data_IF_183969406086
#
_entry.id   IF_183969406086
#
_cell.length_a   1.000
_cell.length_b   1.000
_cell.length_c   1.000
_cell.angle_alpha   90.00
_cell.angle_beta   90.00
_cell.angle_gamma   90.00
#
_symmetry.space_group_name_H-M   'P 1'
#
loop_
_entity.id
_entity.type
_entity.pdbx_description
1 polymer ?
#
# COMPACT_ATOMS: atom_id res chain seq x y z
N UNK A 1 18.33 50.59 51.19
CA UNK A 1 18.97 49.81 50.53
C UNK A 1 18.12 48.45 50.33
N UNK A 2 18.44 47.95 49.27
CA UNK A 2 18.11 46.50 48.42
C UNK A 2 18.04 45.21 49.65
N UNK A 3 16.77 44.46 49.05
CA UNK A 3 16.58 43.11 48.54
C UNK A 3 16.12 41.79 49.72
N UNK A 4 15.43 41.23 49.60
CA UNK A 4 14.99 39.94 48.22
C UNK A 4 13.97 39.03 48.86
N UNK A 5 12.94 38.76 48.47
CA UNK A 5 12.09 37.54 47.60
C UNK A 5 12.11 36.49 49.10
N UNK A 6 10.83 35.86 48.80
CA UNK A 6 10.45 34.72 47.81
C UNK A 6 9.27 34.77 48.17
N UNK A 7 8.80 34.68 46.48
CA UNK A 7 7.34 34.38 45.77
C UNK A 7 6.91 32.93 46.25
N UNK A 8 5.37 32.56 46.10
CA UNK A 8 4.75 31.67 45.70
C UNK A 8 4.74 30.55 44.39
N UNK A 9 4.34 29.46 43.66
CA UNK A 9 4.16 29.12 42.76
C UNK A 9 2.59 29.66 42.01
N UNK A 10 2.75 30.26 40.80
CA UNK A 10 1.20 30.34 39.89
C UNK A 10 1.48 29.19 38.85
N UNK A 11 0.04 28.47 39.16
CA UNK A 11 -0.45 27.46 37.99
C UNK A 11 -0.72 28.70 36.66
N UNK A 12 0.00 27.97 35.81
CA UNK A 12 -0.20 28.55 34.56
C UNK A 12 -1.05 27.54 33.98
N UNK A 13 -2.40 28.10 33.72
CA UNK A 13 -3.18 27.53 32.05
C UNK A 13 -2.65 27.57 31.07
N UNK A 14 -1.74 26.87 30.23
CA UNK A 14 -1.05 27.27 29.04
C UNK A 14 -2.16 27.22 28.04
N UNK A 15 -2.79 28.57 27.68
CA UNK A 15 -3.34 28.57 26.13
C UNK A 15 -2.10 28.72 25.11
N UNK A 16 -1.48 27.61 24.06
CA UNK A 16 -1.04 27.86 23.17
C UNK A 16 -1.91 28.53 22.34
N UNK A 17 -1.99 29.51 21.86
CA UNK A 17 -2.18 30.50 20.38
C UNK A 17 -1.62 29.46 19.44
N UNK A 18 -2.33 29.05 18.69
CA UNK A 18 -2.12 28.73 17.15
C UNK A 18 -1.77 29.77 16.39
N UNK A 19 -0.57 29.90 16.01
CA UNK A 19 0.56 30.91 15.11
C UNK A 19 -0.59 29.88 13.39
N UNK A 20 -0.61 31.57 13.58
CA UNK A 20 -1.45 31.51 12.37
C UNK A 20 -0.83 31.45 11.26
N UNK A 21 -0.30 30.43 10.68
CA UNK A 21 0.04 30.51 9.35
C UNK A 21 0.50 29.02 8.87
N UNK A 22 -0.06 27.92 9.52
CA UNK A 22 -0.56 26.86 8.57
C UNK A 22 -1.37 25.97 8.28
N UNK A 23 -1.76 25.57 7.33
CA UNK A 23 -2.70 25.58 6.68
C UNK A 23 -3.75 24.34 7.54
N UNK A 24 -4.48 24.98 7.62
CA UNK A 24 -5.67 23.99 8.20
C UNK A 24 -5.91 22.67 7.93
N UNK A 25 -5.30 21.85 7.35
CA UNK A 25 -5.88 20.60 6.45
C UNK A 25 -6.45 19.51 7.19
N UNK A 26 -7.41 19.92 7.87
CA UNK A 26 -8.71 19.72 8.68
C UNK A 26 -10.29 19.53 7.30
N UNK A 27 -10.10 19.02 6.53
CA UNK A 27 -11.21 18.94 4.98
C UNK A 27 -11.32 17.71 4.25
N UNK A 28 -12.31 18.21 3.20
CA UNK A 28 -12.25 17.08 2.33
C UNK A 28 -10.94 16.85 1.22
N UNK A 29 -10.89 15.23 1.20
CA UNK A 29 -9.45 15.05 0.24
C UNK A 29 -10.42 15.08 -1.33
N UNK A 30 -10.04 15.94 -1.94
CA UNK A 30 -10.84 16.14 -3.28
C UNK A 30 -9.39 14.99 -4.26
N UNK A 31 -10.03 13.77 -4.54
CA UNK A 31 -9.28 12.95 -4.78
C UNK A 31 -9.78 13.38 -6.56
N UNK A 32 -10.51 13.68 -6.79
CA UNK A 32 -10.72 13.40 -8.37
C UNK A 32 -9.93 14.87 -8.88
N UNK A 33 -9.62 16.05 -8.42
CA UNK A 33 -8.76 16.68 -8.63
C UNK A 33 -7.35 16.62 -9.05
N UNK A 34 -7.01 15.63 -7.99
CA UNK A 34 -5.89 15.01 -7.79
C UNK A 34 -5.89 14.08 -9.16
N UNK A 35 -6.42 12.96 -9.26
CA UNK A 35 -6.64 12.26 -10.69
C UNK A 35 -6.30 12.67 -12.25
N UNK A 36 -7.10 13.63 -11.90
CA UNK A 36 -7.13 14.69 -13.15
C UNK A 36 -5.66 14.88 -13.81
N UNK A 37 -4.68 15.17 -12.74
CA UNK A 37 -3.69 15.56 -13.00
C UNK A 37 -2.14 14.13 -13.03
N UNK A 38 -2.77 13.01 -12.81
CA UNK A 38 -2.33 12.35 -12.89
C UNK A 38 -2.61 11.24 -13.63
N UNK A 39 -1.15 11.56 -15.00
CA UNK A 39 -0.97 10.96 -16.10
C UNK A 39 -0.35 9.07 -15.38
N UNK A 40 -0.84 8.08 -16.33
CA UNK A 40 -0.49 6.80 -16.54
C UNK A 40 0.39 6.45 -17.24
N UNK A 41 2.15 6.59 -17.41
CA UNK A 41 3.03 7.17 -18.21
C UNK A 41 3.83 5.33 -17.91
N UNK A 42 3.62 4.67 -17.24
CA UNK A 42 4.59 3.19 -17.25
C UNK A 42 3.15 2.44 -16.22
N UNK A 43 2.61 1.16 -16.59
CA UNK A 43 2.56 0.54 -15.22
C UNK A 43 3.65 -0.46 -15.71
N UNK A 44 4.30 0.20 -14.46
CA UNK A 44 5.60 -0.90 -14.11
C UNK A 44 5.62 -1.98 -14.39
N UNK A 45 6.43 -2.90 -15.19
CA UNK A 45 6.60 -4.62 -14.62
C UNK A 45 6.65 -5.16 -13.20
N UNK A 46 5.63 -4.41 -13.04
CA UNK A 46 4.97 -4.48 -11.27
C UNK A 46 5.96 -5.39 -10.34
N UNK A 47 6.46 -6.50 -10.66
CA UNK A 47 7.65 -6.94 -9.87
C UNK A 47 8.39 -6.39 -9.44
N UNK A 48 9.17 -5.25 -9.71
CA UNK A 48 10.15 -4.34 -9.80
C UNK A 48 10.73 -4.41 -8.01
N UNK A 49 9.47 -4.22 -7.50
CA UNK A 49 9.70 -3.95 -5.75
C UNK A 49 10.71 -5.56 -5.52
N UNK A 50 9.92 -6.79 -6.03
CA UNK A 50 10.67 -8.30 -6.15
C UNK A 50 12.23 -8.12 -6.50
N UNK A 51 12.09 -7.46 -7.98
CA UNK A 51 13.34 -7.01 -8.56
C UNK A 51 14.41 -6.05 -7.75
N UNK A 52 13.85 -5.65 -7.30
CA UNK A 52 15.17 -4.17 -6.64
C UNK A 52 15.20 -4.13 -5.36
N UNK A 53 14.34 -5.44 -4.17
CA UNK A 53 14.37 -4.78 -2.99
C UNK A 53 14.58 -6.23 -2.27
N UNK A 54 14.61 -7.58 -2.88
CA UNK A 54 15.12 -8.67 -2.28
C UNK A 54 16.70 -8.49 -2.71
N UNK A 55 17.30 -7.33 -2.23
CA UNK A 55 18.63 -7.16 -2.79
C UNK A 55 19.73 -6.55 -2.20
N UNK A 56 19.76 -8.04 -1.05
CA UNK A 56 21.41 -8.16 -0.74
C UNK A 56 22.17 -8.75 -1.51
N UNK A 57 21.62 -8.82 -2.68
CA UNK A 57 22.97 -9.18 -3.76
C UNK A 57 22.07 -9.12 -5.19
N UNK A 58 23.14 -8.04 -5.81
CA UNK A 58 23.03 -7.31 -7.54
C UNK A 58 22.75 -8.41 -8.86
N UNK A 59 23.74 -9.74 -7.72
CA UNK A 59 23.88 -11.18 -8.92
C UNK A 59 22.77 -12.23 -8.68
N UNK A 60 21.37 -11.64 -7.79
CA UNK A 60 20.27 -12.44 -7.70
C UNK A 60 19.22 -12.14 -8.50
N UNK A 61 18.96 -10.89 -8.71
CA UNK A 61 17.74 -10.06 -9.71
C UNK A 61 16.91 -11.07 -10.95
N UNK A 62 17.88 -11.33 -11.19
CA UNK A 62 17.85 -12.04 -12.53
C UNK A 62 17.43 -13.53 -12.56
N UNK A 63 18.09 -14.03 -11.16
CA UNK A 63 16.97 -15.25 -10.51
C UNK A 63 15.68 -15.27 -10.04
N UNK A 64 15.23 -13.83 -9.33
CA UNK A 64 13.96 -13.95 -8.98
C UNK A 64 13.49 -13.70 -9.74
N UNK A 65 13.25 -13.03 -11.44
CA UNK A 65 12.67 -12.69 -12.07
C UNK A 65 12.76 -13.88 -13.24
N UNK A 66 14.06 -14.72 -12.81
CA UNK A 66 13.78 -15.81 -13.99
C UNK A 66 12.32 -16.83 -13.65
N UNK A 67 12.81 -16.91 -11.97
CA UNK A 67 11.82 -17.29 -11.40
C UNK A 67 9.88 -17.28 -11.71
N UNK A 68 10.08 -15.77 -11.53
CA UNK A 68 8.60 -15.68 -11.83
C UNK A 68 7.93 -15.49 -13.53
N UNK A 69 8.65 -15.48 -13.97
CA UNK A 69 8.92 -15.48 -15.73
C UNK A 69 8.64 -17.04 -15.94
N UNK A 70 9.73 -18.14 -14.91
CA UNK A 70 9.19 -18.99 -15.29
C UNK A 70 7.80 -19.94 -14.99
N UNK A 71 7.58 -19.42 -13.97
CA UNK A 71 6.06 -19.58 -13.42
C UNK A 71 4.85 -19.68 -14.32
N UNK A 72 5.26 -17.94 -14.59
CA UNK A 72 4.10 -17.14 -15.34
C UNK A 72 4.10 -18.16 -16.71
N UNK A 73 5.19 -18.43 -17.58
CA UNK A 73 5.23 -19.25 -18.64
C UNK A 73 4.89 -20.76 -18.67
N UNK A 74 5.03 -21.37 -17.39
CA UNK A 74 4.80 -22.61 -17.43
C UNK A 74 3.37 -23.23 -16.40
N UNK A 75 2.60 -22.40 -15.86
CA UNK A 75 1.66 -22.68 -15.38
C UNK A 75 0.40 -22.90 -16.03
N UNK A 76 0.05 -24.24 -16.04
CA UNK A 76 -1.01 -24.67 -17.06
C UNK A 76 -2.06 -24.26 -16.75
N UNK A 77 -3.06 -24.25 -15.27
CA UNK A 77 -4.47 -23.34 -15.16
C UNK A 77 -4.26 -22.72 -14.18
N UNK A 78 -5.26 -21.30 -14.02
CA UNK A 78 -5.38 -20.34 -12.90
C UNK A 78 -6.20 -21.31 -11.48
N UNK A 79 -6.55 -22.32 -11.82
CA UNK A 79 -7.51 -23.17 -10.75
C UNK A 79 -7.56 -23.74 -10.16
N UNK A 80 -5.90 -24.67 -10.43
CA UNK A 80 -5.50 -25.69 -9.75
C UNK A 80 -3.99 -25.37 -9.00
N UNK A 81 -4.13 -24.16 -8.53
CA UNK A 81 -2.57 -23.96 -8.05
C UNK A 81 -2.38 -23.82 -6.64
N UNK A 82 -2.03 -25.30 -6.60
CA UNK A 82 -1.48 -24.96 -4.83
C UNK A 82 0.05 -23.69 -4.70
N UNK A 83 -0.48 -22.73 -4.11
CA UNK A 83 0.91 -21.85 -3.93
C UNK A 83 1.61 -22.24 -3.31
N UNK A 84 1.26 -23.24 -2.29
CA UNK A 84 2.18 -23.80 -1.11
C UNK A 84 2.86 -24.79 -1.80
N UNK A 85 2.48 -25.72 -2.69
CA UNK A 85 3.00 -26.63 -3.20
C UNK A 85 4.65 -26.89 -3.23
N UNK A 86 5.27 -27.83 -3.22
CA UNK A 86 6.97 -27.84 -3.59
C UNK A 86 7.80 -27.96 -2.74
N UNK A 87 8.90 -27.91 -2.48
CA UNK A 87 10.00 -28.11 -1.65
C UNK A 87 10.53 -26.59 -1.30
N UNK A 88 10.14 -25.78 -2.04
CA UNK A 88 10.89 -24.22 -2.35
C UNK A 88 9.56 -23.40 -1.70
N UNK A 89 9.97 -22.19 -0.38
CA UNK A 89 8.97 -21.33 -0.27
C UNK A 89 8.54 -20.35 -1.04
N UNK A 90 7.56 -20.68 -2.34
CA UNK A 90 7.67 -19.81 -3.70
C UNK A 90 5.96 -19.61 -3.87
N UNK A 91 5.19 -19.12 -2.75
CA UNK A 91 3.94 -18.67 -2.99
C UNK A 91 3.60 -17.27 -3.25
N UNK A 92 4.75 -16.62 -2.83
CA UNK A 92 4.72 -15.04 -3.62
C UNK A 92 5.11 -14.97 -4.80
N UNK A 93 6.04 -15.93 -5.06
CA UNK A 93 6.66 -15.92 -6.78
C UNK A 93 5.68 -16.51 -7.47
N UNK A 94 4.98 -17.76 -7.06
CA UNK A 94 3.80 -17.83 -8.00
C UNK A 94 2.75 -16.90 -8.05
N UNK A 95 2.23 -16.50 -6.69
CA UNK A 95 1.32 -15.38 -6.85
C UNK A 95 1.65 -14.13 -7.58
N UNK A 96 2.77 -13.52 -7.50
CA UNK A 96 3.09 -13.05 -9.02
C UNK A 96 3.32 -12.97 -9.73
N UNK A 97 3.56 -14.20 -9.86
CA UNK A 97 3.36 -15.17 -11.36
C UNK A 97 1.85 -15.17 -12.32
N UNK A 98 1.36 -15.37 -10.97
CA UNK A 98 -0.51 -14.71 -11.67
C UNK A 98 -0.29 -13.90 -12.25
N UNK A 99 -0.26 -12.82 -11.24
CA UNK A 99 -0.77 -11.33 -11.74
C UNK A 99 -0.39 -11.16 -12.97
N UNK A 100 0.84 -11.53 -13.06
CA UNK A 100 1.69 -10.77 -14.27
C UNK A 100 1.09 -11.83 -15.51
N UNK A 101 0.60 -12.92 -15.50
CA UNK A 101 0.05 -13.54 -16.68
C UNK A 101 -1.40 -13.20 -16.97
N UNK A 102 -2.26 -12.54 -15.37
CA UNK A 102 -3.58 -12.16 -15.92
C UNK A 102 -3.13 -10.70 -16.68
N UNK A 103 -2.10 -10.06 -16.58
CA UNK A 103 -2.10 -8.72 -16.53
C UNK A 103 -1.82 -8.48 -18.70
N UNK A 104 -0.61 -9.44 -18.75
CA UNK A 104 -0.16 -10.15 -19.78
C UNK A 104 -1.26 -10.06 -20.98
N UNK A 105 -2.28 -10.47 -20.35
CA UNK A 105 -3.40 -11.67 -21.06
C UNK A 105 -4.55 -10.18 -21.49
N UNK A 106 -4.57 -9.00 -20.50
CA UNK A 106 -5.04 -7.89 -20.48
C UNK A 106 -6.73 -8.54 -19.76
N UNK A 107 -6.38 -8.69 -18.75
CA UNK A 107 -7.69 -9.51 -17.64
C UNK A 107 -7.46 -8.91 -16.66
N UNK A 108 -8.39 -8.50 -16.11
CA UNK A 108 -8.60 -8.36 -14.74
C UNK A 108 -7.44 -8.39 -13.19
N UNK A 109 -6.92 -8.04 -12.72
CA UNK A 109 -6.13 -8.60 -11.48
C UNK A 109 -6.04 -8.29 -10.42
N UNK A 110 -7.46 -7.15 -9.99
CA UNK A 110 -8.35 -6.75 -8.98
C UNK A 110 -9.00 -8.41 -8.65
N UNK A 111 -8.72 -8.49 -6.86
CA UNK A 111 -8.95 -9.83 -6.45
C UNK A 111 -10.40 -8.84 -5.64
N UNK A 112 -11.34 -9.40 -5.93
CA UNK A 112 -12.60 -9.33 -5.66
C UNK A 112 -13.53 -11.10 -4.89
N UNK A 113 -13.68 -10.72 -3.44
CA UNK A 113 -14.10 -11.55 -2.31
C UNK A 113 -15.85 -10.98 -2.21
N UNK A 114 -15.74 -9.78 -2.08
CA UNK A 114 -16.85 -9.58 -1.46
C UNK A 114 -17.18 -8.00 -1.24
N UNK A 115 -18.13 -7.34 -1.75
CA UNK A 115 -18.07 -5.57 -1.54
C UNK A 115 -18.57 -5.59 0.17
N UNK A 116 -17.54 -5.00 0.83
CA UNK A 116 -18.00 -4.53 2.21
C UNK A 116 -19.14 -3.42 2.33
N UNK A 117 -19.99 -3.51 3.46
CA UNK A 117 -20.92 -2.48 3.42
C UNK A 117 -20.81 -1.00 3.98
N UNK A 118 -19.66 -0.89 4.05
CA UNK A 118 -18.97 0.43 3.78
C UNK A 118 -19.03 0.80 2.10
N UNK A 119 -19.30 0.11 1.28
CA UNK A 119 -18.94 0.65 -0.57
C UNK A 119 -20.76 0.15 -1.22
N UNK A 120 -21.42 -0.37 -0.04
CA UNK A 120 -22.87 -1.21 -0.44
C UNK A 120 -23.43 0.27 -2.33
N UNK A 121 -23.73 -0.21 -2.95
CA UNK A 121 -24.34 0.60 -4.25
C UNK A 121 -23.27 1.30 -4.63
N UNK A 122 -22.28 1.05 -4.90
CA UNK A 122 -20.98 1.66 -5.52
C UNK A 122 -20.55 1.04 -6.83
N UNK A 123 -20.08 1.63 -7.68
CA UNK A 123 -19.78 0.65 -8.64
C UNK A 123 -18.38 0.50 -8.33
N UNK A 124 -17.90 -0.76 -8.78
CA UNK A 124 -16.53 -1.25 -9.08
C UNK A 124 -15.44 -0.59 -8.83
N UNK A 125 -15.57 -0.17 -10.41
CA UNK A 125 -14.82 0.89 -11.21
C UNK A 125 -14.17 2.53 -10.59
N UNK A 126 -15.27 2.50 -9.87
CA UNK A 126 -15.48 4.42 -8.79
C UNK A 126 -14.70 3.64 -7.49
N UNK A 127 -14.86 3.04 -6.69
CA UNK A 127 -13.74 2.23 -5.72
C UNK A 127 -12.64 1.99 -5.74
N UNK A 128 -12.41 1.46 -7.01
CA UNK A 128 -10.96 1.12 -7.67
C UNK A 128 -10.02 2.41 -8.02
N UNK A 129 -10.71 3.02 -8.84
CA UNK A 129 -10.25 4.57 -8.83
C UNK A 129 -9.94 5.38 -7.83
N UNK A 130 -10.77 5.43 -7.40
CA UNK A 130 -10.37 6.56 -5.53
C UNK A 130 -9.78 5.72 -4.67
N UNK A 131 -9.58 4.26 -4.49
CA UNK A 131 -9.08 3.85 -3.80
C UNK A 131 -7.00 3.53 -4.59
N UNK A 132 -6.68 3.73 -5.57
CA UNK A 132 -5.69 4.20 -6.29
C UNK A 132 -5.03 5.48 -6.25
N UNK A 133 -6.01 6.14 -6.30
CA UNK A 133 -5.63 7.79 -6.29
C UNK A 133 -5.39 8.29 -4.84
N UNK A 134 -6.31 7.54 -3.62
CA UNK A 134 -5.79 7.90 -2.46
C UNK A 134 -4.48 7.31 -1.50
N UNK A 135 -4.72 6.16 -2.09
CA UNK A 135 -3.16 5.18 -2.08
C UNK A 135 -1.83 6.32 -2.67
N UNK A 136 -1.74 6.84 -3.64
CA UNK A 136 -0.71 7.86 -4.62
C UNK A 136 -0.66 8.94 -3.61
N UNK A 137 -2.14 9.64 -3.20
CA UNK A 137 -1.95 11.23 -2.18
C UNK A 137 -1.23 10.66 -0.79
N UNK A 138 -1.62 9.45 -0.43
CA UNK A 138 -0.86 9.36 0.94
C UNK A 138 0.47 9.02 0.99
N UNK A 139 1.11 8.52 -0.28
CA UNK A 139 2.32 8.43 -0.26
C UNK A 139 2.64 9.50 -0.62
N UNK A 140 2.40 10.67 -1.15
CA UNK A 140 3.04 11.95 -1.33
C UNK A 140 2.71 12.44 0.12
N UNK A 141 1.88 12.98 0.91
CA UNK A 141 1.05 13.48 1.86
C UNK A 141 1.63 13.01 2.93
N UNK A 142 2.79 12.71 3.78
CA UNK A 142 2.63 11.84 4.94
C UNK A 142 1.79 13.25 6.08
N UNK A 143 1.80 14.01 6.23
CA UNK A 143 0.64 14.68 7.44
C UNK A 143 -0.57 14.29 7.43
N UNK A 144 -0.97 13.96 6.45
CA UNK A 144 -2.44 13.12 5.97
C UNK A 144 -2.53 11.98 7.27
N UNK A 145 -1.11 11.07 7.89
CA UNK A 145 -1.15 10.55 8.99
C UNK A 145 -1.46 10.86 10.21
N UNK A 146 -1.07 11.91 10.45
CA UNK A 146 -1.87 12.80 12.02
C UNK A 146 -2.60 13.71 11.76
N UNK A 147 -3.57 13.45 10.78
CA UNK A 147 -4.85 14.76 10.99
C UNK A 147 -6.09 13.39 10.88
N UNK A 148 -7.29 13.52 11.94
CA UNK A 148 -7.82 13.25 12.57
C UNK A 148 -9.42 13.26 12.60
N UNK A 149 -9.88 13.91 10.81
CA UNK A 149 -10.90 14.37 10.09
C UNK A 149 -10.69 14.65 8.64
N UNK A 150 -9.89 13.87 8.42
CA UNK A 150 -10.19 13.84 6.73
C UNK A 150 -10.81 12.52 6.28
N UNK A 151 -11.26 12.85 5.41
CA UNK A 151 -12.72 11.74 4.67
C UNK A 151 -12.22 12.12 2.74
N UNK A 152 -13.26 11.27 2.14
CA UNK A 152 -12.86 11.24 0.76
C UNK A 152 -14.40 11.06 0.26
N UNK A 153 -15.13 11.75 -0.58
CA UNK A 153 -16.46 11.65 -1.21
C UNK A 153 -16.54 10.53 -2.41
N UNK A 154 -17.09 9.74 -2.22
CA UNK A 154 -16.91 8.36 -3.00
C UNK A 154 -18.77 8.51 -3.71
N UNK A 155 -18.93 8.66 -4.34
CA UNK A 155 -20.56 8.43 -5.27
C UNK A 155 -21.71 9.09 -4.26
N UNK A 156 -21.37 10.66 -3.67
CA UNK A 156 -22.15 11.37 -2.88
C UNK A 156 -22.12 11.01 -1.19
N UNK A 157 -21.28 10.05 -1.09
CA UNK A 157 -21.02 8.98 0.14
C UNK A 157 -19.78 9.56 0.75
N UNK A 158 -19.71 10.13 1.73
CA UNK A 158 -19.02 10.70 3.11
C UNK A 158 -17.94 9.48 3.43
N UNK A 159 -16.73 9.35 3.23
CA UNK A 159 -16.61 7.86 3.82
C UNK A 159 -14.70 8.96 4.68
N UNK A 160 -14.93 8.68 6.06
CA UNK A 160 -14.04 9.03 7.05
C UNK A 160 -13.21 8.29 7.01
N UNK A 161 -11.59 8.97 6.97
CA UNK A 161 -10.64 7.88 7.27
C UNK A 161 -9.63 8.39 7.90
N UNK A 162 -8.66 7.42 8.89
CA UNK A 162 -8.01 7.74 9.96
C UNK A 162 -6.47 6.82 9.25
N UNK A 163 -5.62 7.63 10.05
CA UNK A 163 -4.41 6.29 10.25
C UNK A 163 -4.77 5.82 11.34
N UNK A 164 -4.04 4.27 11.49
CA UNK A 164 -4.37 3.45 12.84
C UNK A 164 -2.53 2.80 12.69
N UNK A 165 -1.68 2.62 11.67
CA UNK A 165 -0.76 2.02 12.16
C UNK A 165 0.28 1.87 10.89
N UNK A 166 1.63 1.66 11.16
CA UNK A 166 2.08 1.30 9.78
C UNK A 166 3.40 0.32 10.41
N UNK A 167 3.46 -0.94 9.57
CA UNK A 167 4.67 -1.54 8.72
C UNK A 167 5.59 -1.55 8.61
N UNK A 168 6.51 -2.61 8.37
CA UNK A 168 8.26 -2.10 7.28
C UNK A 168 7.68 -1.32 5.52
N UNK A 169 6.53 -2.00 5.53
CA UNK A 169 6.30 -1.86 4.02
C UNK A 169 5.31 -1.53 3.77
N UNK A 170 4.05 -0.82 4.74
CA UNK A 170 2.32 -0.69 4.62
C UNK A 170 2.27 0.46 5.62
N UNK A 171 0.77 1.14 5.29
CA UNK A 171 0.06 1.63 6.49
C UNK A 171 -1.25 1.76 6.40
N UNK A 172 -1.88 1.56 7.57
CA UNK A 172 -3.01 0.69 7.31
C UNK A 172 -3.71 2.00 8.18
N UNK A 173 -4.88 2.17 7.46
CA UNK A 173 -6.16 3.36 7.48
C UNK A 173 -7.49 2.22 8.05
N UNK A 174 -8.27 3.04 9.03
CA UNK A 174 -9.42 2.65 9.36
C UNK A 174 -9.99 3.59 8.13
N UNK A 175 -11.41 3.37 7.64
CA UNK A 175 -12.21 3.37 6.33
C UNK A 175 -13.41 3.57 7.15
N UNK A 176 -14.75 4.60 7.67
CA UNK A 176 -15.96 4.40 8.17
C UNK A 176 -17.01 5.61 7.44
N UNK A 177 -17.92 5.12 7.68
CA UNK A 177 -19.48 6.23 7.60
C UNK A 177 -20.10 6.53 8.63
N UNK A 178 -21.04 7.04 8.45
CA UNK A 178 -21.87 7.86 9.64
C UNK A 178 -22.68 6.52 10.14
N UNK A 179 -23.30 5.60 9.13
CA UNK A 179 -23.69 4.51 9.84
C UNK A 179 -23.00 3.50 10.62
N UNK A 180 -21.52 3.97 10.75
CA UNK A 180 -21.08 2.72 11.70
C UNK A 180 -20.21 1.78 10.86
N UNK A 181 -20.65 1.41 9.30
CA UNK A 181 -19.56 0.67 8.38
C UNK A 181 -18.10 1.01 8.30
N UNK A 182 -17.23 -0.14 8.77
CA UNK A 182 -16.03 -0.10 9.14
C UNK A 182 -15.46 -1.03 8.41
N UNK A 183 -14.04 -0.49 7.90
CA UNK A 183 -12.91 -1.53 7.02
C UNK A 183 -11.56 -0.98 7.18
N UNK A 184 -11.03 -2.02 7.27
CA UNK A 184 -9.22 -1.36 7.00
C UNK A 184 -8.93 -1.55 5.69
N UNK A 185 -7.78 -0.10 5.02
CA UNK A 185 -7.33 -0.18 3.96
C UNK A 185 -5.45 -0.03 4.15
N UNK A 186 -5.01 -1.13 3.57
CA UNK A 186 -3.69 -1.40 3.91
C UNK A 186 -3.07 -1.29 2.49
N UNK A 187 -2.01 0.25 2.64
CA UNK A 187 -1.64 0.65 1.16
C UNK A 187 0.28 0.40 1.81
N UNK A 188 0.69 -0.05 0.64
CA UNK A 188 2.05 -0.67 0.77
C UNK A 188 2.57 1.17 0.26
N UNK A 189 3.49 1.64 0.90
CA UNK A 189 4.07 2.75 1.55
C UNK A 189 5.42 2.97 0.45
N UNK A 190 6.15 2.04 0.22
CA UNK A 190 7.07 1.93 -0.83
C UNK A 190 7.11 0.86 -2.40
N UNK A 191 6.43 0.92 -2.99
CA UNK A 191 5.71 0.10 -4.01
C UNK A 191 6.96 -0.39 -4.89
N UNK A 192 8.40 0.64 -5.06
CA UNK A 192 9.65 0.07 -5.84
C UNK A 192 10.43 -0.85 -4.56
N UNK A 193 9.96 -0.99 -3.19
CA UNK A 193 11.30 -2.08 -2.51
C UNK A 193 10.02 -2.71 -2.11
N UNK A 194 8.94 -3.39 -2.61
CA UNK A 194 8.00 -4.41 -2.16
C UNK A 194 9.04 -5.95 -2.00
N UNK A 195 9.16 -6.73 -0.90
CA UNK A 195 9.28 -7.67 -1.12
C UNK A 195 8.64 -9.27 -1.48
N UNK A 196 9.15 -10.12 -2.33
CA UNK A 196 7.86 -11.06 -2.51
C UNK A 196 7.31 -11.28 -1.28
N UNK A 197 8.00 -11.25 -0.17
CA UNK A 197 7.32 -11.42 1.36
C UNK A 197 5.99 -10.49 1.57
N UNK A 198 5.82 -9.25 1.13
CA UNK A 198 5.01 -8.17 1.15
C UNK A 198 3.86 -8.49 0.80
N UNK A 199 3.26 -7.66 0.00
CA UNK A 199 1.82 -7.61 -0.75
C UNK A 199 1.34 -9.16 -0.88
N UNK A 200 2.42 -9.60 -1.63
CA UNK A 200 2.70 -11.18 -2.73
C UNK A 200 2.31 -11.80 -1.25
N UNK A 201 2.83 -12.44 -0.56
CA UNK A 201 2.85 -13.13 0.58
C UNK A 201 1.84 -13.23 0.74
N UNK A 202 0.94 -12.15 1.44
CA UNK A 202 -0.22 -11.81 1.89
C UNK A 202 -1.41 -12.54 1.00
N UNK A 203 -1.11 -11.60 0.21
CA UNK A 203 -2.19 -12.39 -0.87
C UNK A 203 -2.30 -13.62 -1.53
N UNK A 204 -0.75 -14.06 -1.35
CA UNK A 204 -0.87 -15.30 -1.44
C UNK A 204 -1.64 -16.58 -0.62
N UNK A 205 -1.53 -16.32 0.60
CA UNK A 205 -2.13 -16.74 2.01
C UNK A 205 -3.62 -16.19 1.64
N UNK A 206 -4.13 -15.54 1.16
CA UNK A 206 -5.59 -15.10 1.00
C UNK A 206 -5.91 -16.04 0.07
N UNK A 207 -5.13 -15.88 -1.22
CA UNK A 207 -5.84 -16.84 -1.92
C UNK A 207 -6.15 -18.30 -1.69
N UNK A 208 -4.55 -18.37 -1.03
CA UNK A 208 -4.37 -20.51 -0.55
C UNK A 208 -5.92 -20.69 0.50
N UNK A 209 -6.38 -19.32 1.20
CA UNK A 209 -7.75 -19.72 2.35
C UNK A 209 -8.94 -19.33 1.68
N UNK A 210 -9.04 -19.50 0.37
CA UNK A 210 -10.62 -18.67 -0.16
C UNK A 210 -11.29 -19.62 0.09
N UNK A 211 -11.31 -21.23 0.17
CA UNK A 211 -12.53 -21.86 0.36
C UNK A 211 -12.65 -22.37 1.62
N UNK A 212 -11.81 -22.10 2.13
CA UNK A 212 -10.82 -22.36 4.12
C UNK A 212 -11.97 -21.14 4.60
N UNK A 213 -12.59 -22.14 5.96
CA UNK A 213 -12.89 -21.38 6.86
C UNK A 213 -12.26 -20.77 7.81
N UNK A 214 -11.26 -20.04 7.75
CA UNK A 214 -10.77 -19.06 8.84
C UNK A 214 -10.93 -17.99 9.61
N UNK A 215 -10.99 -18.45 10.83
CA UNK A 215 -11.77 -17.78 12.10
C UNK A 215 -11.38 -16.86 13.05
N UNK A 216 -10.01 -16.60 12.62
CA UNK A 216 -9.22 -15.71 13.54
C UNK A 216 -8.26 -14.60 12.45
N UNK A 217 -8.76 -14.38 11.37
CA UNK A 217 -7.70 -13.59 10.05
C UNK A 217 -9.07 -12.24 9.95
N UNK A 218 -8.41 -11.42 9.28
CA UNK A 218 -9.00 -10.52 9.04
C UNK A 218 -9.79 -10.54 7.32
N UNK A 219 -10.89 -10.79 7.34
CA UNK A 219 -11.65 -10.91 5.95
C UNK A 219 -10.94 -10.29 4.63
N UNK A 220 -10.44 -10.83 3.88
CA UNK A 220 -10.24 -10.01 2.52
C UNK A 220 -11.18 -9.61 1.81
N UNK A 221 -11.30 -8.28 1.66
CA UNK A 221 -12.53 -7.59 0.73
C UNK A 221 -12.33 -7.72 -0.56
N UNK A 222 -11.23 -6.79 -0.49
CA UNK A 222 -10.65 -6.79 -2.48
C UNK A 222 -9.04 -6.07 -2.09
N UNK A 223 -8.28 -6.71 -3.14
CA UNK A 223 -7.13 -5.86 -3.42
C UNK A 223 -6.98 -5.53 -4.46
N UNK A 224 -6.23 -4.28 -5.13
CA UNK A 224 -5.62 -4.09 -6.01
C UNK A 224 -3.55 -4.47 -5.53
N UNK A 225 -3.68 -5.58 -6.46
CA UNK A 225 -1.83 -6.57 -6.09
C UNK A 225 -0.98 -4.91 -7.15
N UNK A 226 -1.67 -4.61 -8.40
CA UNK A 226 -0.95 -3.93 -9.24
C UNK A 226 -0.61 -2.77 -8.67
N UNK A 227 0.61 -2.00 -9.35
CA UNK A 227 1.29 -0.59 -9.12
C UNK A 227 1.37 -0.31 -10.16
N UNK A 228 1.23 1.35 -10.52
CA UNK A 228 1.29 1.79 -11.44
C UNK A 228 2.29 3.06 -11.64
N UNK A 229 3.15 3.64 -12.14
CA UNK A 229 3.90 4.97 -12.28
C UNK A 229 2.92 5.97 -12.66
N UNK A 230 2.99 6.71 -12.16
CA UNK A 230 2.38 8.50 -12.17
C UNK A 230 2.89 9.65 -12.13
N UNK A 231 2.75 9.96 -13.59
CA UNK A 231 3.07 11.50 -13.83
C UNK A 231 2.49 12.38 -13.00
N UNK A 232 2.64 13.55 -12.07
CA UNK A 232 1.97 14.50 -11.79
C UNK A 232 1.71 15.51 -12.53
N UNK A 233 1.23 16.10 -13.26
CA UNK A 233 0.85 17.29 -13.71
C UNK A 233 0.71 18.81 -13.54
N UNK A 234 0.58 18.58 -12.13
CA UNK A 234 0.25 19.63 -11.10
C UNK A 234 1.85 20.05 -10.95
N UNK A 235 2.67 19.44 -10.40
CA UNK A 235 3.88 19.40 -10.09
C UNK A 235 5.17 20.28 -11.23
N UNK A 236 4.44 20.53 -12.64
CA UNK A 236 4.84 21.61 -13.87
C UNK A 236 4.16 22.65 -13.72
N UNK A 237 4.83 23.82 -13.10
CA UNK A 237 4.69 24.77 -13.41
C UNK A 237 3.74 25.52 -14.45
N UNK A 238 2.57 25.79 -14.54
CA UNK A 238 2.15 26.38 -15.79
C UNK A 238 3.08 27.68 -16.56
N UNK A 239 3.81 28.10 -15.46
CA UNK A 239 4.70 28.89 -16.45
C UNK A 239 6.18 28.68 -16.39
N UNK A 240 6.46 27.99 -17.59
CA UNK A 240 7.73 28.38 -18.02
C UNK A 240 7.75 28.91 -18.98
N UNK A 241 9.31 30.23 -18.07
CA UNK A 241 9.17 31.19 -18.91
C UNK A 241 10.19 30.99 -20.00
N UNK A 242 9.78 30.82 -21.36
CA UNK A 242 10.53 31.26 -22.83
C UNK A 242 11.91 30.83 -22.77
N UNK A 243 12.52 31.20 -21.22
CA UNK A 243 14.01 32.05 -21.24
C UNK A 243 14.56 30.39 -20.30
N UNK A 244 13.69 29.23 -19.80
CA UNK A 244 14.26 28.19 -18.94
C UNK A 244 14.65 26.70 -19.86
N UNK A 245 14.52 26.94 -20.78
CA UNK A 245 15.38 25.97 -21.87
C UNK A 245 16.39 25.94 -22.00
N UNK A 246 17.53 26.57 -20.60
CA UNK A 246 18.46 26.83 -20.56
C UNK A 246 19.44 25.96 -19.22
N UNK A 247 18.35 26.06 -18.65
CA UNK A 247 19.08 25.41 -17.18
C UNK A 247 18.19 24.38 -16.28
N UNK A 248 18.24 23.39 -17.16
CA UNK A 248 17.78 22.29 -17.08
C UNK A 248 19.02 21.06 -17.38
N UNK A 249 20.68 21.43 -17.69
CA UNK A 249 21.33 20.75 -17.65
C UNK A 249 22.52 20.86 -16.76
N UNK A 250 22.77 20.05 -15.76
CA UNK A 250 24.39 20.45 -15.12
C UNK A 250 25.95 19.56 -15.98
N UNK A 251 25.89 20.30 -17.12
CA UNK A 251 26.69 19.70 -18.02
C UNK A 251 28.22 19.99 -18.03
N UNK A 252 28.42 18.49 -17.24
CA UNK A 252 29.78 18.68 -17.26
C UNK A 252 30.78 18.57 -18.13
N UNK A 253 31.62 19.27 -18.60
CA UNK A 253 32.39 19.38 -20.07
C UNK A 253 34.20 17.73 -19.14
N UNK A 254 34.39 17.55 -20.50
CA UNK A 254 35.50 16.65 -20.00
C UNK A 254 36.93 17.76 -19.92
N UNK A 255 37.77 17.63 -19.86
CA UNK A 255 38.86 18.51 -19.97
C UNK A 255 39.54 18.58 -21.16
N UNK A 256 38.42 18.22 -22.54
CA UNK A 256 39.01 18.95 -23.57
C UNK A 256 37.17 19.64 -24.59
N UNK A 257 36.21 19.71 -23.10
CA UNK A 257 35.49 20.87 -23.79
C UNK A 257 34.33 19.82 -24.11
N UNK A 258 34.03 18.47 -23.88
CA UNK A 258 32.43 17.70 -24.69
C UNK A 258 32.25 17.37 -23.72
N UNK A 259 30.60 17.22 -23.99
CA UNK A 259 29.71 16.94 -23.19
C UNK A 259 29.31 15.30 -22.98
N UNK A 260 29.65 15.04 -21.47
CA UNK A 260 29.61 13.65 -21.03
C UNK A 260 28.31 13.83 -20.14
N UNK A 261 27.11 12.91 -20.95
CA UNK A 261 25.68 12.99 -20.53
C UNK A 261 25.05 11.75 -19.27
N UNK A 262 25.82 12.05 -18.24
CA UNK A 262 25.12 11.14 -17.12
C UNK A 262 23.64 11.84 -17.17
N UNK A 263 22.44 11.72 -17.85
CA UNK A 263 21.18 11.89 -17.39
C UNK A 263 20.69 10.98 -16.27
N UNK A 264 20.35 10.94 -15.25
CA UNK A 264 19.82 10.40 -14.36
C UNK A 264 17.95 11.60 -14.33
N UNK A 265 17.26 10.72 -15.50
CA UNK A 265 16.06 11.40 -15.55
C UNK A 265 15.02 10.37 -14.58
N UNK A 266 14.10 11.78 -13.72
CA UNK A 266 13.33 10.45 -12.65
C UNK A 266 12.26 11.05 -13.71
N UNK A 267 12.01 10.06 -14.59
CA UNK A 267 10.78 10.15 -14.93
C UNK A 267 9.32 9.85 -14.64
N UNK A 268 9.28 9.92 -13.08
CA UNK A 268 7.92 9.91 -12.46
C UNK A 268 7.87 10.38 -10.87
N UNK A 269 6.60 11.32 -10.67
CA UNK A 269 6.26 11.97 -9.58
C UNK A 269 5.73 10.70 -8.57
N UNK A 270 5.41 9.26 -8.63
CA UNK A 270 5.04 8.52 -7.61
C UNK A 270 3.93 7.13 -8.29
N UNK A 271 3.02 7.06 -7.45
CA UNK A 271 2.56 5.12 -7.40
C UNK A 271 1.25 5.30 -6.93
N UNK A 272 0.35 5.04 -8.04
CA UNK A 272 -1.20 4.73 -7.41
C UNK A 272 -1.17 2.94 -7.40
N UNK A 273 -2.33 2.57 -6.59
CA UNK A 273 -2.63 1.03 -6.83
C UNK A 273 -1.63 0.68 -5.51
N UNK A 274 -1.84 -0.87 -5.65
CA UNK A 274 -0.74 -1.48 -4.35
C UNK A 274 -1.26 -1.34 -2.90
N UNK A 275 -2.56 -2.01 -2.63
CA UNK A 275 -3.49 -1.60 -1.65
C UNK A 275 -4.10 -3.23 -1.37
N UNK A 276 -4.78 -3.06 0.19
CA UNK A 276 -5.82 -4.22 0.13
C UNK A 276 -6.81 -3.38 0.94
N UNK A 277 -8.45 -3.96 1.41
CA UNK A 277 -9.29 -3.76 1.68
C UNK A 277 -9.65 -4.82 2.59
N UNK A 278 -9.66 -5.01 4.21
CA UNK A 278 -10.18 -6.12 4.94
C UNK A 278 -10.77 -5.41 6.14
N UNK A 279 -11.76 -6.40 6.62
CA UNK A 279 -12.43 -6.51 7.86
C UNK A 279 -11.35 -5.84 8.77
N UNK A 280 -11.54 -4.48 9.31
CA UNK A 280 -11.60 -3.66 10.68
C UNK A 280 -11.41 -4.52 11.69
N UNK A 281 -10.26 -5.19 12.62
CA UNK A 281 -9.77 -5.46 13.73
C UNK A 281 -9.68 -4.31 14.62
N UNK A 282 -11.30 -3.79 15.42
CA UNK A 282 -11.20 -2.84 16.52
C UNK A 282 -11.18 -3.00 17.64
N UNK A 283 -11.39 -2.53 18.82
CA UNK A 283 -10.73 -3.18 20.26
C UNK A 283 -11.96 -3.85 20.74
N UNK A 284 -12.91 -4.18 20.31
CA UNK A 284 -14.32 -4.93 20.57
C UNK A 284 -14.56 -6.31 19.20
N UNK A 285 -13.57 -6.00 18.00
CA UNK A 285 -13.66 -6.96 17.41
C UNK A 285 -13.25 -8.82 17.83
N UNK A 286 -14.15 -9.49 17.79
CA UNK A 286 -13.37 -10.60 18.29
C UNK A 286 -13.72 -12.09 17.28
N UNK A 287 -12.44 -13.11 16.88
CA UNK A 287 -12.94 -14.42 16.01
C UNK A 287 -13.83 -14.57 16.37
N UNK A 288 -13.82 -14.93 14.75
CA UNK A 288 -15.74 -15.97 14.33
C UNK A 288 -15.65 -16.82 15.08
N UNK A 289 -17.12 -17.28 15.73
CA UNK A 289 -17.11 -18.47 16.80
C UNK A 289 -17.00 -19.72 15.32
N UNK A 290 -17.35 -19.77 14.92
CA UNK A 290 -16.87 -20.83 13.15
C UNK A 290 -16.00 -20.89 12.62
N UNK A 291 -15.71 -22.12 12.42
CA UNK A 291 -14.02 -22.00 11.40
C UNK A 291 -12.71 -22.69 11.98
N UNK A 292 -11.75 -22.77 11.49
CA UNK A 292 -10.52 -23.54 11.92
C UNK A 292 -9.47 -22.27 11.90
N UNK A 293 -8.80 -22.57 13.11
CA UNK A 293 -7.55 -21.26 13.34
C UNK A 293 -6.67 -21.22 12.17
N UNK A 294 -6.16 -20.31 11.99
CA UNK A 294 -4.64 -20.17 11.13
C UNK A 294 -3.47 -21.18 11.54
N UNK A 295 -3.30 -21.38 12.63
CA UNK A 295 -2.49 -22.17 13.49
C UNK A 295 -2.55 -23.64 12.64
N UNK A 296 -3.85 -24.11 13.08
CA UNK A 296 -4.36 -25.63 12.72
C UNK A 296 -4.21 -25.74 11.26
N UNK A 297 -4.31 -24.63 10.19
CA UNK A 297 -4.13 -25.03 8.63
C UNK A 297 -3.08 -25.10 8.71
N UNK A 298 -2.00 -23.97 8.76
CA UNK A 298 -0.64 -24.24 8.48
C UNK A 298 0.21 -25.67 9.19
N UNK A 299 -0.65 -25.85 10.70
CA UNK A 299 0.24 -27.19 10.76
C UNK A 299 -0.36 -28.47 9.78
N UNK A 300 -1.94 -28.32 9.59
CA UNK A 300 -2.30 -29.82 8.41
C UNK A 300 -1.12 -29.27 7.09
N UNK A 301 -0.84 -28.65 6.81
CA UNK A 301 0.10 -27.83 5.63
C UNK A 301 1.10 -27.99 5.71
N UNK A 302 1.76 -28.56 6.51
CA UNK A 302 3.30 -28.27 6.93
C UNK A 302 3.67 -27.00 6.55
N UNK A 303 3.08 -26.05 7.25
CA UNK A 303 3.83 -24.18 7.03
C UNK A 303 3.94 -24.00 8.73
N UNK A 304 5.00 -22.62 8.48
CA UNK A 304 5.37 -21.86 9.64
C UNK A 304 4.70 -20.64 9.29
N UNK A 305 4.63 -19.79 9.98
CA UNK A 305 4.21 -18.47 10.29
C UNK A 305 5.49 -17.58 10.78
N UNK A 306 6.75 -17.03 10.59
CA UNK A 306 7.98 -16.54 11.17
C UNK A 306 7.73 -15.61 11.29
N UNK A 307 6.61 -14.61 11.39
CA UNK A 307 6.60 -13.15 11.69
C UNK A 307 4.95 -12.94 12.82
N UNK A 308 4.72 -13.92 13.59
CA UNK A 308 3.99 -13.87 14.65
C UNK A 308 4.56 -13.41 16.24
N UNK A 309 4.92 -11.95 15.79
CA UNK A 309 4.84 -11.09 17.10
C UNK A 309 3.43 -10.87 17.52
N UNK A 310 3.56 -9.95 19.02
CA UNK A 310 2.50 -10.00 19.58
C UNK A 310 1.69 -8.53 18.71
N UNK A 311 2.53 -7.81 18.47
CA UNK A 311 2.06 -6.63 17.83
C UNK A 311 1.50 -6.86 16.44
N UNK A 312 1.22 -8.20 15.61
CA UNK A 312 0.54 -9.28 14.77
C UNK A 312 -0.39 -10.02 14.87
N UNK A 313 -0.53 -9.62 16.42
CA UNK A 313 -2.13 -10.36 16.90
C UNK A 313 -2.67 -9.51 17.49
N UNK A 314 -4.34 -8.83 17.08
CA UNK A 314 -4.80 -7.95 17.68
C UNK A 314 -6.22 -8.70 18.49
N UNK A 315 -6.69 -8.77 19.49
CA UNK A 315 -8.07 -9.33 19.90
C UNK A 315 -7.87 -10.75 19.59
N UNK A 316 -6.74 -11.73 19.21
CA UNK A 316 -6.99 -12.99 18.89
C UNK A 316 -7.08 -13.18 17.61
N UNK A 317 -7.18 -12.60 16.66
CA UNK A 317 -6.57 -11.99 14.76
C UNK A 317 -5.53 -11.77 14.66
N UNK A 318 -4.81 -12.86 13.38
CA UNK A 318 -3.83 -12.57 13.43
C UNK A 318 -3.68 -11.46 11.67
N UNK A 319 -3.28 -10.63 12.10
CA UNK A 319 -3.50 -8.84 11.31
C UNK A 319 -2.14 -8.70 9.98
N UNK A 320 -1.02 -9.84 10.30
CA UNK A 320 -0.21 -9.71 9.48
C UNK A 320 -0.04 -11.27 8.82
N UNK A 321 -0.18 -11.58 7.92
CA UNK A 321 -0.15 -12.80 7.03
C UNK A 321 1.01 -12.89 6.48
N UNK A 322 1.76 -12.08 6.40
CA UNK A 322 3.57 -12.13 6.12
C UNK A 322 4.29 -13.23 6.49
N UNK A 323 5.12 -13.55 5.51
CA UNK A 323 6.18 -14.59 6.29
C UNK A 323 5.60 -15.53 6.32
N UNK A 324 4.50 -16.69 5.72
CA UNK A 324 4.54 -17.69 5.84
C UNK A 324 4.88 -18.27 4.76
N UNK A 325 5.67 -19.50 5.21
CA UNK A 325 6.24 -20.62 4.48
C UNK A 325 6.53 -21.95 4.95
N UNK A 326 7.36 -22.76 4.13
CA UNK A 326 7.17 -24.60 4.91
C UNK A 326 8.41 -24.65 5.88
#
# INVERSE_FOLDING_TARGET
MKVQNLTPYNIYTRTTQKNTNSPDFTGMVNLSKIEKNLDEIRQNDFISGIYFNDSFSIHRSDYKRGRINFFANNMKSLDTLNLFDGKNDDAAFKFAALIKKLNSQNKDTFIINKVPELFRGIQLNKIRETLDTLSYHIRQNKSLINETDSYIELNGKRIDFEYIGSGENSTVFKLWDKDGNETAMKTYIKPEEISSYSIFGELAVYHALKDEKICNIPELYFANPLIKQVEDKSQFPTEIYEDMILYEKGVKYDEHGNISVATQFKDYDGYKGGWTIVEYIGPYSYPKHEGIMLHEWLKRNNLKHHDISIDNVKNGYITDLGGIER
#
